data_IF_636208715332
#
_entry.id   IF_636208715332
#
_cell.length_a   1.000
_cell.length_b   1.000
_cell.length_c   1.000
_cell.angle_alpha   90.00
_cell.angle_beta   90.00
_cell.angle_gamma   90.00
#
_symmetry.space_group_name_H-M   'P 1'
#
loop_
_entity.id
_entity.type
_entity.pdbx_description
1 polymer ?
#
# COMPACT_ATOMS: atom_id res chain seq x y z
N UNK A 1 -1.09 19.77 9.56
CA UNK A 1 -0.68 18.16 8.57
C UNK A 1 1.20 18.71 8.35
N UNK A 2 2.12 18.27 9.11
CA UNK A 2 3.30 17.97 8.99
C UNK A 2 3.63 17.32 8.04
N UNK A 3 4.28 17.27 6.63
CA UNK A 3 4.87 16.26 5.58
C UNK A 3 5.92 16.22 6.22
N UNK A 4 6.60 15.18 6.72
CA UNK A 4 8.25 14.65 6.99
C UNK A 4 8.13 13.52 6.19
N UNK A 5 9.27 13.99 5.08
CA UNK A 5 9.94 13.24 3.94
C UNK A 5 11.03 11.73 4.76
N UNK A 6 11.15 10.92 5.01
CA UNK A 6 12.20 10.29 5.86
C UNK A 6 13.06 9.26 4.33
N UNK A 7 14.23 10.17 3.94
CA UNK A 7 14.68 9.22 3.29
C UNK A 7 15.84 8.51 3.80
N UNK A 8 15.72 7.06 4.11
CA UNK A 8 16.92 6.43 4.12
C UNK A 8 18.08 6.39 2.95
N UNK A 9 18.88 6.15 2.86
CA UNK A 9 19.66 5.90 1.98
C UNK A 9 19.76 5.16 0.57
N UNK A 10 20.38 5.29 -0.51
CA UNK A 10 20.01 4.85 -1.56
C UNK A 10 19.01 3.63 -1.94
N UNK A 11 17.41 4.01 -2.00
CA UNK A 11 16.75 3.00 -2.14
C UNK A 11 15.86 3.03 -3.71
N UNK A 12 15.73 1.51 -4.12
CA UNK A 12 15.67 1.29 -5.75
C UNK A 12 14.48 2.53 -5.86
N UNK A 13 13.99 2.76 -7.39
CA UNK A 13 13.27 3.85 -7.84
C UNK A 13 11.42 2.90 -7.42
N UNK A 14 10.99 3.90 -6.58
CA UNK A 14 9.76 3.27 -6.70
C UNK A 14 9.48 2.85 -4.87
N UNK A 15 10.40 3.23 -3.55
CA UNK A 15 9.78 3.11 -2.22
C UNK A 15 10.08 4.57 -1.82
N UNK A 16 8.89 4.83 -1.61
CA UNK A 16 8.87 6.51 -0.59
C UNK A 16 8.53 5.98 0.47
N UNK A 17 9.15 6.73 1.44
CA UNK A 17 8.79 6.83 2.49
C UNK A 17 8.07 7.94 3.05
N UNK A 18 6.85 8.01 3.67
CA UNK A 18 5.97 9.62 4.40
C UNK A 18 5.88 8.88 5.76
N UNK A 19 6.02 9.99 6.73
CA UNK A 19 5.68 10.20 7.96
C UNK A 19 4.30 11.31 8.16
N UNK A 20 3.61 10.87 8.69
CA UNK A 20 1.97 11.91 9.00
C UNK A 20 2.22 11.75 10.67
N UNK A 21 1.53 12.65 10.98
CA UNK A 21 1.05 12.94 12.44
C UNK A 21 -0.05 12.07 12.55
N UNK A 22 -1.12 13.00 13.21
CA UNK A 22 -2.18 12.02 13.70
C UNK A 22 -2.92 11.55 11.86
N UNK A 23 -3.16 10.85 11.25
CA UNK A 23 -4.18 10.04 10.47
C UNK A 23 -5.23 9.66 11.15
N UNK A 24 -6.19 10.34 11.76
CA UNK A 24 -7.83 9.56 12.23
C UNK A 24 -8.69 9.46 11.38
N UNK A 25 -7.98 10.24 10.58
CA UNK A 25 -9.61 10.40 8.95
C UNK A 25 -9.49 9.14 8.36
N UNK A 26 -8.11 9.35 7.88
CA UNK A 26 -7.71 8.24 6.91
C UNK A 26 -7.98 7.06 7.61
N UNK A 27 -7.54 6.79 8.89
CA UNK A 27 -7.70 5.30 9.32
C UNK A 27 -9.05 5.03 9.51
N UNK A 28 -10.02 5.84 9.85
CA UNK A 28 -11.33 5.67 9.80
C UNK A 28 -11.75 4.96 8.32
N UNK A 29 -11.39 5.94 7.53
CA UNK A 29 -12.01 5.81 5.95
C UNK A 29 -11.05 4.32 5.59
N UNK A 30 -9.79 4.04 6.18
CA UNK A 30 -9.45 3.26 5.41
C UNK A 30 -9.56 1.80 6.31
N UNK A 31 -10.65 1.85 7.51
CA UNK A 31 -11.32 0.61 8.40
C UNK A 31 -9.74 0.46 9.07
N UNK A 32 -8.93 0.99 9.58
CA UNK A 32 -8.05 0.55 10.82
C UNK A 32 -8.02 0.70 12.10
N UNK A 33 -8.88 -0.06 12.44
CA UNK A 33 -9.53 -0.35 14.06
C UNK A 33 -8.41 -0.53 14.83
N UNK A 34 -7.51 -1.10 14.86
CA UNK A 34 -5.92 -1.27 15.63
C UNK A 34 -4.45 -0.29 14.82
N UNK A 35 -4.19 0.02 16.33
CA UNK A 35 -2.59 1.02 15.83
C UNK A 35 -1.44 0.50 16.21
N UNK A 36 -2.05 -0.90 16.64
CA UNK A 36 -0.75 -1.72 17.19
C UNK A 36 -0.57 -2.32 15.94
N UNK A 37 -0.93 -2.96 15.04
CA UNK A 37 -0.91 -3.47 13.97
C UNK A 37 -0.32 -2.66 12.75
N UNK A 38 -0.01 -3.50 11.58
CA UNK A 38 0.68 -3.21 10.52
C UNK A 38 -0.06 -3.61 9.50
N UNK A 39 -0.62 -2.57 8.45
CA UNK A 39 -1.54 -2.59 7.70
C UNK A 39 -0.83 -2.48 6.38
N UNK A 40 -1.03 -2.90 5.05
CA UNK A 40 -0.93 -2.79 3.95
C UNK A 40 -1.82 -3.10 3.24
N UNK A 41 -1.43 -1.96 2.09
CA UNK A 41 -2.79 -1.58 0.93
C UNK A 41 -1.98 -1.36 -0.41
N UNK A 42 -3.48 -2.12 -1.57
CA UNK A 42 -2.40 -2.29 -2.57
C UNK A 42 -3.35 -1.36 -3.39
N UNK A 43 -2.90 -0.14 -3.95
CA UNK A 43 -3.52 0.90 -4.22
C UNK A 43 -3.33 1.06 -5.82
N UNK A 44 -4.52 1.38 -6.72
CA UNK A 44 -4.36 1.66 -8.19
C UNK A 44 -3.74 3.00 -8.06
N UNK A 45 -3.77 3.10 -9.78
CA UNK A 45 -3.56 4.78 -10.51
C UNK A 45 -4.40 5.51 -10.39
N UNK A 46 -5.96 4.72 -9.51
CA UNK A 46 -7.03 5.96 -9.64
C UNK A 46 -7.72 6.37 -8.07
N UNK A 47 -6.26 5.61 -7.23
CA UNK A 47 -6.56 5.89 -6.03
C UNK A 47 -7.45 4.49 -4.93
N UNK A 48 -7.79 3.76 -5.95
CA UNK A 48 -8.84 2.65 -5.30
C UNK A 48 -7.82 1.59 -4.95
N UNK A 49 -8.38 1.04 -3.04
CA UNK A 49 -7.67 -0.29 -3.18
C UNK A 49 -8.74 -1.77 -3.24
N UNK A 50 -7.36 -2.15 -3.86
CA UNK A 50 -7.38 -3.38 -4.81
C UNK A 50 -7.14 -4.38 -3.59
N UNK A 51 -6.63 -4.19 -2.84
CA UNK A 51 -6.25 -5.52 -1.77
C UNK A 51 -6.32 -4.99 -0.14
N UNK A 52 -5.91 -5.90 0.59
CA UNK A 52 -5.32 -5.47 2.15
C UNK A 52 -5.00 -6.28 3.00
N UNK A 53 -4.15 -6.57 3.90
CA UNK A 53 -3.75 -7.10 5.33
C UNK A 53 -3.70 -5.98 5.97
N UNK A 54 -3.42 -6.96 6.88
CA UNK A 54 -3.35 -6.43 8.44
C UNK A 54 -2.25 -7.27 9.40
N UNK A 55 -0.77 -6.84 9.96
CA UNK A 55 -0.57 -8.07 11.06
C UNK A 55 0.52 -8.58 10.23
N UNK A 56 1.32 -9.71 10.88
CA UNK A 56 1.85 -10.53 9.58
C UNK A 56 1.60 -11.65 8.85
N UNK A 57 2.36 -10.91 7.40
CA UNK A 57 1.37 -11.69 6.29
C UNK A 57 1.82 -13.01 6.43
N UNK A 58 1.70 -13.78 5.99
CA UNK A 58 1.09 -15.24 5.56
C UNK A 58 1.93 -15.38 4.16
N UNK A 59 2.72 -16.76 4.16
CA UNK A 59 3.20 -16.99 2.70
C UNK A 59 2.23 -17.07 1.44
N UNK A 60 1.16 -17.72 1.77
CA UNK A 60 -0.07 -17.38 1.03
C UNK A 60 -0.53 -16.16 0.86
N UNK A 61 -0.89 -15.67 1.92
CA UNK A 61 -1.37 -14.10 2.04
C UNK A 61 -0.23 -13.45 0.98
N UNK A 62 0.67 -12.81 1.13
CA UNK A 62 1.96 -12.67 0.01
C UNK A 62 1.77 -12.84 -1.26
N UNK A 63 1.36 -14.37 -1.69
CA UNK A 63 1.87 -14.94 -2.94
C UNK A 63 -0.23 -14.40 -3.37
N UNK A 64 -0.81 -14.55 -2.70
CA UNK A 64 -2.49 -13.50 -3.28
C UNK A 64 -2.11 -11.83 -3.57
N UNK A 65 -1.22 -11.13 -2.64
CA UNK A 65 -0.91 -9.71 -3.26
C UNK A 65 -0.11 -10.23 -4.38
N UNK A 66 1.10 -10.87 -4.23
CA UNK A 66 1.73 -10.51 -5.69
C UNK A 66 0.58 -11.25 -7.25
N UNK A 67 0.04 -11.96 -6.96
CA UNK A 67 -0.80 -12.16 -8.24
C UNK A 67 -1.99 -11.16 -8.22
N UNK A 68 -2.45 -10.40 -7.15
CA UNK A 68 -2.42 -9.23 -7.28
C UNK A 68 -2.40 -8.17 -8.25
N UNK A 69 -0.85 -7.63 -8.22
CA UNK A 69 -0.38 -6.99 -8.62
C UNK A 69 0.37 -7.32 -9.73
N UNK A 70 0.44 -8.86 -10.52
CA UNK A 70 0.55 -9.13 -11.29
C UNK A 70 -0.43 -9.08 -12.49
N UNK A 71 -1.92 -8.98 -12.12
CA UNK A 71 -3.25 -8.68 -12.65
C UNK A 71 -3.49 -7.64 -12.92
N UNK A 72 -2.99 -6.33 -12.02
CA UNK A 72 -2.76 -5.57 -12.57
C UNK A 72 -2.24 -4.43 -13.68
N UNK A 73 -0.67 -4.97 -13.45
CA UNK A 73 -0.24 -4.64 -14.53
C UNK A 73 0.05 -5.06 -15.63
N UNK A 74 -0.73 -6.17 -15.90
CA UNK A 74 -1.21 -7.24 -17.16
C UNK A 74 -2.40 -6.38 -17.95
N UNK A 75 -3.37 -6.13 -17.09
CA UNK A 75 -4.50 -5.34 -17.49
C UNK A 75 -3.89 -3.68 -17.97
N UNK A 76 -2.91 -3.48 -17.17
CA UNK A 76 -2.37 -2.19 -17.59
C UNK A 76 -1.44 -1.91 -19.03
N UNK A 77 -0.68 -2.91 -19.09
CA UNK A 77 -0.21 -3.26 -20.45
C UNK A 77 -1.24 -3.69 -21.85
N UNK A 78 -2.03 -4.33 -21.47
CA UNK A 78 -2.95 -4.65 -22.51
C UNK A 78 -3.65 -3.50 -23.27
N UNK A 79 -4.12 -2.40 -22.11
CA UNK A 79 -5.09 -1.14 -22.62
C UNK A 79 -4.19 -0.18 -23.31
N UNK A 80 -2.95 -0.39 -23.50
CA UNK A 80 -1.91 0.46 -24.36
C UNK A 80 -1.88 0.24 -25.99
N UNK A 81 -2.45 -0.58 -26.06
CA UNK A 81 -2.62 -1.12 -27.82
C UNK A 81 -4.24 -0.43 -27.99
#
# INVERSE_FOLDING_TARGET
>A
MSLHVLSTGSQPPGRTLYAFGDLYYLRKELGIPNMLSGYVFLVDTKGRVRWRASGFATAEELASMISCIERFLGEHYFRDF
#
